data_IF_033030025952
#
_entry.id   IF_033030025952
#
_cell.length_a   1.000
_cell.length_b   1.000
_cell.length_c   1.000
_cell.angle_alpha   90.00
_cell.angle_beta   90.00
_cell.angle_gamma   90.00
#
_symmetry.space_group_name_H-M   'P 1'
#
loop_
_entity.id
_entity.type
_entity.pdbx_description
1 polymer ?
#
# COMPACT_ATOMS: atom_id res chain seq x y z
N UNK A 1 7.73 -68.89 26.57
CA UNK A 1 9.62 -68.83 26.13
C UNK A 1 9.68 -67.29 25.51
N UNK A 2 9.55 -66.41 26.25
CA UNK A 2 11.04 -66.11 26.35
C UNK A 2 11.95 -65.99 25.16
N UNK A 3 12.54 -65.40 24.71
CA UNK A 3 13.37 -63.95 25.41
C UNK A 3 13.43 -62.52 23.92
N UNK A 4 13.51 -61.59 24.00
CA UNK A 4 14.31 -60.08 24.81
C UNK A 4 15.61 -59.71 24.15
N UNK A 5 15.25 -58.72 24.19
CA UNK A 5 16.28 -57.28 24.10
C UNK A 5 16.75 -57.30 22.59
N UNK A 6 16.56 -55.60 22.66
CA UNK A 6 17.99 -54.83 22.01
C UNK A 6 17.31 -53.14 21.61
N UNK A 7 17.72 -52.68 22.98
CA UNK A 7 17.80 -50.79 22.32
C UNK A 7 19.43 -50.75 21.87
N UNK A 8 19.05 -50.10 20.76
CA UNK A 8 20.36 -48.94 20.56
C UNK A 8 19.90 -47.86 19.89
N UNK A 9 19.34 -46.65 20.80
CA UNK A 9 19.36 -45.14 20.01
C UNK A 9 20.82 -44.89 20.03
N UNK A 10 20.71 -43.77 18.48
CA UNK A 10 22.16 -43.21 18.03
C UNK A 10 21.26 -42.08 18.04
N UNK A 11 21.81 -40.97 18.88
CA UNK A 11 21.55 -39.56 18.74
C UNK A 11 22.57 -38.90 17.52
N UNK A 12 22.29 -38.49 16.96
CA UNK A 12 22.83 -38.00 15.93
C UNK A 12 23.28 -36.56 16.30
N UNK A 13 24.08 -36.25 16.81
CA UNK A 13 24.56 -34.35 17.11
C UNK A 13 24.65 -33.74 15.76
N UNK A 14 23.80 -33.08 15.16
CA UNK A 14 24.06 -32.05 13.93
C UNK A 14 24.34 -30.60 14.64
N UNK A 15 25.90 -30.68 14.87
CA UNK A 15 26.99 -29.50 15.31
C UNK A 15 26.40 -28.64 13.74
N UNK A 16 25.66 -27.37 14.46
CA UNK A 16 25.45 -26.11 13.29
C UNK A 16 26.81 -25.17 13.55
N UNK A 17 27.34 -25.27 12.02
CA UNK A 17 28.72 -24.23 12.68
C UNK A 17 28.37 -22.96 11.59
N UNK A 18 28.26 -21.60 12.60
CA UNK A 18 27.48 -20.46 12.16
C UNK A 18 28.54 -19.70 11.37
N UNK A 19 27.95 -19.70 10.13
CA UNK A 19 28.67 -19.08 9.40
C UNK A 19 28.83 -17.40 9.68
N UNK A 20 29.16 -16.26 9.63
CA UNK A 20 29.74 -15.09 9.94
C UNK A 20 29.12 -14.85 8.35
N UNK A 21 28.18 -13.88 7.95
CA UNK A 21 27.83 -13.67 6.53
C UNK A 21 27.88 -12.19 7.11
N UNK A 22 28.83 -11.16 6.43
CA UNK A 22 29.22 -9.84 6.73
C UNK A 22 27.89 -8.92 6.82
N UNK A 23 28.08 -7.92 7.81
CA UNK A 23 27.14 -6.68 8.01
C UNK A 23 27.46 -5.98 6.83
N UNK A 24 26.20 -6.24 6.03
CA UNK A 24 26.02 -4.83 5.31
C UNK A 24 25.08 -4.06 5.99
N UNK A 25 25.78 -2.68 6.35
CA UNK A 25 25.07 -1.88 7.23
C UNK A 25 23.35 -1.17 6.39
N UNK A 26 22.96 -1.28 6.06
CA UNK A 26 21.25 -1.01 5.55
C UNK A 26 21.64 0.14 7.27
N UNK A 27 21.43 1.49 6.37
CA UNK A 27 21.87 2.51 7.45
C UNK A 27 19.61 3.08 7.77
N UNK A 28 19.11 1.86 9.00
CA UNK A 28 17.77 1.77 9.24
C UNK A 28 17.94 3.63 9.21
N UNK A 29 17.06 4.46 8.95
CA UNK A 29 16.76 5.51 8.67
C UNK A 29 16.20 5.70 9.91
N UNK A 30 16.50 6.35 11.54
CA UNK A 30 16.05 6.66 12.24
C UNK A 30 14.73 7.05 12.50
N UNK A 31 13.48 6.72 12.61
CA UNK A 31 12.01 7.63 12.85
C UNK A 31 12.71 9.14 12.96
N UNK A 32 12.38 10.08 12.06
CA UNK A 32 12.50 11.18 12.49
C UNK A 32 11.39 11.35 12.85
N UNK A 33 11.36 12.79 13.95
CA UNK A 33 10.14 13.05 14.48
C UNK A 33 9.90 13.18 13.60
N UNK A 34 8.04 13.31 13.60
CA UNK A 34 7.28 14.34 12.30
C UNK A 34 7.71 15.62 12.23
N UNK A 35 7.78 15.97 10.98
CA UNK A 35 8.03 17.06 10.68
C UNK A 35 6.72 18.32 11.19
N UNK A 36 7.78 19.37 11.90
CA UNK A 36 6.97 20.25 12.64
C UNK A 36 6.15 21.05 11.31
N UNK A 37 4.62 20.68 11.45
CA UNK A 37 3.95 21.24 10.79
C UNK A 37 2.52 20.32 10.83
N UNK A 38 1.54 20.83 10.43
CA UNK A 38 0.59 19.95 9.45
C UNK A 38 0.52 19.79 8.14
N UNK A 39 0.10 18.24 7.84
CA UNK A 39 0.30 17.40 6.79
C UNK A 39 -0.73 18.13 5.94
N UNK A 40 0.30 18.16 4.61
CA UNK A 40 -0.11 19.02 3.75
C UNK A 40 -1.31 17.82 2.67
N UNK A 41 -1.09 16.79 2.56
CA UNK A 41 -1.79 15.77 1.81
C UNK A 41 -1.84 13.95 3.29
N UNK A 42 -3.32 14.35 3.08
CA UNK A 42 -3.18 12.52 3.67
C UNK A 42 -3.38 11.23 2.77
N UNK A 43 -2.64 10.54 2.31
CA UNK A 43 -2.81 9.43 1.72
C UNK A 43 -3.27 7.99 2.44
N UNK A 44 -4.51 7.47 2.07
CA UNK A 44 -4.68 6.00 2.45
C UNK A 44 -5.25 5.40 1.49
N UNK A 45 -3.93 4.10 1.93
CA UNK A 45 -4.38 2.42 1.20
C UNK A 45 -5.33 1.77 2.36
N UNK A 46 -5.84 1.36 1.35
CA UNK A 46 -6.83 -0.04 2.07
C UNK A 46 -7.82 -0.81 1.24
N UNK A 47 -7.42 -1.74 1.61
CA UNK A 47 -8.29 -3.11 1.12
C UNK A 47 -9.87 -3.17 1.68
N UNK A 48 -11.12 -2.93 0.94
CA UNK A 48 -12.10 -2.83 1.51
C UNK A 48 -12.89 -4.17 1.68
N UNK A 49 -12.07 -4.95 1.77
CA UNK A 49 -12.79 -6.86 2.07
C UNK A 49 -13.92 -6.50 0.87
N UNK A 50 -13.93 -7.02 -0.55
CA UNK A 50 -15.23 -7.31 -1.26
C UNK A 50 -16.19 -5.63 -0.99
N UNK A 51 -15.97 -4.43 -0.04
CA UNK A 51 -16.84 -3.41 -0.36
C UNK A 51 -17.33 -3.79 1.01
N UNK A 52 -17.27 -4.56 1.85
CA UNK A 52 -17.77 -4.37 3.59
C UNK A 52 -17.49 -3.36 4.15
N UNK A 53 -16.44 -2.45 3.82
CA UNK A 53 -15.50 -1.62 4.80
C UNK A 53 -16.22 -0.63 4.93
N UNK A 54 -16.07 -0.18 6.18
CA UNK A 54 -17.21 0.82 6.26
C UNK A 54 -16.56 2.58 6.06
N UNK A 55 -16.36 3.07 4.98
CA UNK A 55 -15.53 3.60 4.14
C UNK A 55 -16.42 5.27 4.49
N UNK A 56 -17.48 5.48 5.08
CA UNK A 56 -18.11 6.82 5.63
C UNK A 56 -17.25 7.05 7.02
N UNK A 57 -17.21 5.51 7.72
CA UNK A 57 -16.58 5.97 9.11
C UNK A 57 -15.11 6.30 9.12
N UNK A 58 -14.44 5.69 8.12
CA UNK A 58 -12.98 6.19 8.08
C UNK A 58 -12.87 7.63 7.34
N UNK A 59 -13.36 8.15 6.52
CA UNK A 59 -13.70 9.39 6.17
C UNK A 59 -13.98 10.44 7.23
N UNK A 60 -14.92 9.96 8.14
CA UNK A 60 -15.39 10.97 9.06
C UNK A 60 -14.31 11.13 10.21
N UNK A 61 -13.51 10.00 10.87
CA UNK A 61 -12.33 10.11 11.50
C UNK A 61 -11.07 10.70 10.76
N UNK A 62 -11.20 10.82 9.31
CA UNK A 62 -9.88 11.91 8.57
C UNK A 62 -10.42 13.02 8.75
N UNK A 63 -11.31 13.35 8.69
CA UNK A 63 -12.22 14.96 8.79
C UNK A 63 -11.97 15.47 9.94
N UNK A 64 -12.28 14.78 11.23
CA UNK A 64 -12.61 15.07 11.90
C UNK A 64 -10.82 14.93 13.13
N UNK A 65 -9.99 14.71 12.28
CA UNK A 65 -8.55 15.00 12.94
C UNK A 65 -8.22 13.64 13.86
N UNK A 66 -8.89 12.54 13.86
CA UNK A 66 -8.70 11.48 14.67
C UNK A 66 -7.67 11.09 14.51
N UNK A 67 -7.57 10.91 13.01
CA UNK A 67 -6.21 9.43 12.55
C UNK A 67 -5.33 10.34 12.14
N UNK A 68 -4.98 11.63 12.23
CA UNK A 68 -3.87 12.67 11.83
C UNK A 68 -3.68 13.93 12.58
N UNK A 69 -4.33 13.81 13.95
CA UNK A 69 -3.81 14.33 15.28
C UNK A 69 -4.48 15.83 15.06
N UNK A 70 -4.84 16.24 13.22
CA UNK A 70 -5.25 17.68 13.22
C UNK A 70 -6.16 17.72 11.88
N UNK A 71 -7.42 18.51 11.75
CA UNK A 71 -7.99 18.03 10.06
C UNK A 71 -6.60 17.80 9.47
N UNK A 72 -6.86 17.06 8.06
CA UNK A 72 -5.84 17.07 7.04
C UNK A 72 -6.21 18.12 6.46
N UNK A 73 -5.05 18.47 5.73
CA UNK A 73 -5.12 19.55 4.37
C UNK A 73 -5.82 18.58 3.15
N UNK A 74 -5.25 18.13 2.46
CA UNK A 74 -6.04 17.13 1.05
C UNK A 74 -5.62 15.71 1.65
N UNK A 75 -6.99 15.12 1.02
CA UNK A 75 -7.16 13.67 1.16
C UNK A 75 -7.09 12.63 0.11
N UNK A 76 -6.05 11.94 0.07
CA UNK A 76 -6.44 10.96 -0.99
C UNK A 76 -6.65 9.33 -0.40
N UNK A 77 -7.68 8.59 -1.33
CA UNK A 77 -8.27 7.15 -0.68
C UNK A 77 -7.66 6.25 -2.20
N UNK A 78 -6.93 5.55 -1.49
CA UNK A 78 -6.06 4.53 -2.38
C UNK A 78 -7.11 3.29 -2.70
N UNK A 79 -8.07 2.87 -3.12
CA UNK A 79 -9.25 1.74 -2.26
C UNK A 79 -9.42 0.77 -3.09
N UNK A 80 -8.71 -1.07 -2.40
CA UNK A 80 -8.88 -1.98 -3.03
C UNK A 80 -10.39 -3.15 -3.02
N UNK A 81 -10.72 -3.64 -3.79
CA UNK A 81 -11.75 -4.22 -3.33
C UNK A 81 -12.71 -3.58 -3.22
N UNK A 82 -13.35 -2.41 -4.20
CA UNK A 82 -14.42 -1.50 -3.87
C UNK A 82 -15.14 -2.45 -5.20
N UNK A 83 -16.47 -2.38 -4.53
CA UNK A 83 -18.00 -3.49 -4.87
C UNK A 83 -18.50 -2.28 -6.25
N UNK A 84 -18.98 -1.94 -6.82
CA UNK A 84 -19.90 -1.28 -7.78
C UNK A 84 -21.03 -0.58 -7.55
N UNK A 85 -21.58 -1.15 -5.91
CA UNK A 85 -22.60 -0.84 -5.25
C UNK A 85 -22.14 0.19 -4.13
N UNK A 86 -21.30 0.15 -3.57
CA UNK A 86 -20.03 0.76 -3.04
C UNK A 86 -19.64 1.89 -3.72
N UNK A 87 -19.20 1.70 -4.88
CA UNK A 87 -18.86 2.62 -6.12
C UNK A 87 -19.54 3.80 -6.40
N UNK A 88 -21.10 3.63 -6.05
CA UNK A 88 -22.15 4.67 -6.58
C UNK A 88 -22.00 5.19 -4.66
N UNK A 89 -22.32 4.67 -3.21
CA UNK A 89 -21.68 5.52 -2.26
C UNK A 89 -20.67 6.34 -2.30
N UNK A 90 -19.28 5.48 -2.91
CA UNK A 90 -18.35 6.28 -3.23
C UNK A 90 -18.18 7.83 -4.08
N UNK A 91 -19.13 7.41 -5.04
CA UNK A 91 -19.67 8.73 -5.34
C UNK A 91 -20.59 9.94 -5.04
N UNK A 92 -20.84 9.15 -4.41
CA UNK A 92 -22.39 9.97 -3.43
C UNK A 92 -21.64 10.69 -2.52
N UNK A 93 -20.57 9.75 -1.77
CA UNK A 93 -19.74 10.56 -0.63
C UNK A 93 -18.54 11.62 -1.23
N UNK A 94 -18.02 11.27 -2.38
CA UNK A 94 -17.50 11.96 -3.16
C UNK A 94 -17.78 13.65 -3.72
N UNK A 95 -19.22 13.43 -4.12
CA UNK A 95 -20.06 14.48 -4.47
C UNK A 95 -20.62 15.34 -3.24
N UNK A 96 -20.82 14.53 -2.32
CA UNK A 96 -21.44 15.61 -1.25
C UNK A 96 -20.31 16.53 -0.32
N UNK A 97 -18.81 16.21 -0.88
CA UNK A 97 -17.93 16.82 -0.08
C UNK A 97 -17.08 17.61 -1.01
N UNK A 98 -17.54 17.57 -2.63
CA UNK A 98 -17.02 18.71 -3.82
C UNK A 98 -15.94 17.49 -4.00
N UNK A 99 -15.66 16.03 -3.57
CA UNK A 99 -14.19 15.29 -4.19
C UNK A 99 -14.55 14.81 -5.51
N UNK A 100 -13.61 14.40 -6.07
CA UNK A 100 -13.29 13.23 -7.43
C UNK A 100 -13.21 12.10 -7.04
N UNK A 101 -13.77 11.03 -7.60
CA UNK A 101 -14.16 9.83 -7.34
C UNK A 101 -13.77 9.39 -8.88
N UNK A 102 -12.62 8.34 -9.24
CA UNK A 102 -12.64 7.02 -10.02
C UNK A 102 -12.73 5.59 -9.53
N UNK A 103 -13.50 4.91 -9.96
CA UNK A 103 -13.59 3.58 -10.02
C UNK A 103 -13.51 2.55 -11.22
N UNK A 104 -12.65 1.65 -10.96
CA UNK A 104 -12.57 0.63 -12.57
C UNK A 104 -12.64 -0.90 -11.87
N UNK A 105 -13.76 -1.23 -12.15
CA UNK A 105 -14.13 -3.21 -11.94
C UNK A 105 -12.84 -3.36 -12.85
N UNK A 106 -12.80 -4.53 -12.17
CA UNK A 106 -11.83 -5.45 -13.02
C UNK A 106 -12.31 -7.29 -12.87
N UNK A 107 -13.06 -7.56 -11.13
CA UNK A 107 -13.29 -8.74 -11.33
C UNK A 107 -15.18 -8.61 -11.69
N UNK A 108 -15.75 -9.53 -12.64
CA UNK A 108 -17.05 -10.14 -12.51
C UNK A 108 -17.74 -10.65 -12.01
N UNK A 109 -18.36 -11.12 -10.91
CA UNK A 109 -19.33 -11.91 -10.23
C UNK A 109 -20.78 -12.41 -10.19
N UNK A 110 -21.26 -12.08 -11.59
CA UNK A 110 -23.00 -12.28 -12.11
C UNK A 110 -22.67 -9.88 -12.26
N UNK A 111 -23.90 -9.74 -11.54
CA UNK A 111 -23.91 -8.30 -11.94
C UNK A 111 -23.14 -7.34 -10.26
N UNK A 112 -22.61 -8.35 -9.75
CA UNK A 112 -21.41 -7.50 -9.36
C UNK A 112 -20.11 -7.36 -9.91
N UNK A 113 -19.66 -5.92 -9.75
CA UNK A 113 -18.13 -5.66 -10.20
C UNK A 113 -17.69 -5.22 -9.05
N UNK A 114 -15.92 -5.61 -8.74
CA UNK A 114 -15.07 -5.32 -7.85
C UNK A 114 -14.21 -4.91 -8.51
N UNK A 115 -13.08 -3.95 -8.42
CA UNK A 115 -12.24 -3.43 -8.67
C UNK A 115 -11.17 -2.09 -7.74
N UNK A 116 -10.56 -1.50 -8.09
CA UNK A 116 -9.75 -0.37 -7.47
C UNK A 116 -10.13 1.07 -7.55
N UNK A 117 -10.27 2.00 -6.73
CA UNK A 117 -10.53 2.85 -6.98
C UNK A 117 -9.52 4.10 -6.63
N UNK A 118 -9.64 5.74 -6.59
CA UNK A 118 -9.17 6.98 -6.32
C UNK A 118 -9.98 7.74 -5.61
N UNK A 119 -10.46 7.99 -4.38
CA UNK A 119 -11.28 9.06 -4.51
C UNK A 119 -10.05 10.22 -3.74
N UNK A 120 -10.23 11.52 -3.98
CA UNK A 120 -9.87 12.58 -3.85
C UNK A 120 -10.40 13.68 -3.58
N UNK A 121 -9.82 14.61 -2.24
CA UNK A 121 -10.44 16.23 -1.78
C UNK A 121 -9.81 16.88 -3.15
N UNK A 122 -8.92 16.96 -4.01
CA UNK A 122 -8.63 17.60 -5.27
C UNK A 122 -8.80 16.86 -6.45
N UNK A 123 -9.37 18.01 -7.78
CA UNK A 123 -9.71 17.40 -8.65
C UNK A 123 -8.47 15.98 -9.38
N UNK A 124 -9.05 15.09 -9.94
CA UNK A 124 -8.46 13.97 -10.10
C UNK A 124 -8.26 14.16 -11.44
N UNK A 125 -7.45 14.44 -12.39
CA UNK A 125 -7.41 14.64 -13.80
C UNK A 125 -6.15 13.38 -14.18
N UNK A 126 -6.59 12.88 -15.66
CA UNK A 126 -6.25 11.92 -16.54
C UNK A 126 -6.91 10.71 -15.59
N UNK A 127 -7.37 10.57 -14.96
CA UNK A 127 -8.09 9.12 -13.84
C UNK A 127 -8.17 8.04 -15.47
N UNK A 128 -7.48 6.73 -15.55
CA UNK A 128 -7.61 5.81 -16.06
C UNK A 128 -7.15 4.38 -15.21
N UNK A 129 -7.84 3.26 -16.18
CA UNK A 129 -7.31 1.90 -14.92
C UNK A 129 -5.99 1.73 -16.31
N UNK A 130 -5.60 0.88 -15.61
CA UNK A 130 -3.74 0.05 -15.85
C UNK A 130 -4.44 -1.51 -15.88
N UNK A 131 -4.64 -2.22 -17.13
CA UNK A 131 -4.99 -3.74 -16.98
C UNK A 131 -3.04 -3.78 -16.59
N UNK A 132 -3.44 -4.81 -15.83
CA UNK A 132 -2.11 -5.89 -15.31
C UNK A 132 -1.76 -7.19 -15.99
N UNK A 133 -0.67 -7.88 -15.88
CA UNK A 133 -1.19 -8.96 -16.73
C UNK A 133 -1.96 -10.15 -15.82
N UNK A 134 -3.01 -11.09 -16.86
CA UNK A 134 -3.28 -11.57 -15.89
C UNK A 134 -2.75 -12.87 -15.55
N UNK A 135 -2.50 -13.72 -14.46
CA UNK A 135 -2.55 -14.72 -13.70
C UNK A 135 -3.66 -15.69 -13.53
N UNK A 136 -3.78 -15.50 -11.91
CA UNK A 136 -4.52 -16.27 -11.77
C UNK A 136 -5.94 -15.52 -11.85
N UNK A 137 -6.66 -14.27 -11.33
CA UNK A 137 -7.02 -13.59 -11.29
C UNK A 137 -6.83 -12.56 -12.47
N UNK A 138 -7.68 -12.08 -12.99
CA UNK A 138 -7.63 -10.35 -13.34
C UNK A 138 -7.22 -9.35 -12.29
N UNK A 139 -6.52 -8.30 -12.76
CA UNK A 139 -5.77 -7.34 -11.76
C UNK A 139 -6.04 -6.06 -12.56
N UNK A 140 -5.80 -5.15 -11.75
CA UNK A 140 -5.76 -3.68 -12.32
C UNK A 140 -4.90 -2.69 -11.58
N UNK A 141 -5.24 -1.63 -11.94
CA UNK A 141 -4.62 -0.73 -11.03
C UNK A 141 -5.33 0.67 -11.37
N UNK A 142 -5.75 1.50 -10.61
CA UNK A 142 -6.34 3.06 -11.08
C UNK A 142 -4.97 3.79 -10.84
N UNK A 143 -4.77 4.87 -11.93
CA UNK A 143 -3.95 6.12 -11.79
C UNK A 143 -4.41 6.76 -12.13
N UNK A 144 -4.17 8.36 -11.50
CA UNK A 144 -4.89 9.74 -11.70
C UNK A 144 -3.61 11.05 -11.31
N UNK A 145 -3.33 12.09 -11.76
CA UNK A 145 -3.25 13.29 -11.41
C UNK A 145 -3.46 13.92 -10.36
N UNK A 146 -3.29 14.81 -8.72
CA UNK A 146 -3.58 15.87 -8.75
C UNK A 146 -2.51 16.57 -8.45
N UNK A 147 -3.44 18.26 -8.11
CA UNK A 147 -2.70 19.23 -7.94
C UNK A 147 -2.26 19.46 -6.40
N UNK A 148 -0.96 19.58 -6.14
CA UNK A 148 -0.73 19.93 -4.07
C UNK A 148 -0.04 21.13 -3.95
N UNK A 149 -0.60 22.18 -3.75
CA UNK A 149 -0.16 23.27 -3.82
C UNK A 149 0.52 23.89 -5.82
N UNK A 150 1.50 24.09 -5.91
CA UNK A 150 2.49 24.20 -7.40
C UNK A 150 2.89 22.65 -7.82
N UNK A 151 2.46 21.64 -7.01
CA UNK A 151 3.27 20.27 -7.12
C UNK A 151 2.11 19.65 -8.53
N UNK A 152 2.17 19.02 -8.99
CA UNK A 152 1.78 17.91 -9.58
C UNK A 152 2.32 16.55 -9.07
N UNK A 153 0.94 14.99 -8.32
CA UNK A 153 1.79 14.16 -8.15
C UNK A 153 0.80 13.42 -8.63
N UNK A 154 1.58 12.41 -9.27
CA UNK A 154 0.37 11.17 -9.86
C UNK A 154 0.17 10.38 -8.51
N UNK A 155 -1.00 9.58 -8.54
CA UNK A 155 -1.48 8.89 -7.36
C UNK A 155 -2.19 7.06 -8.28
N UNK A 156 -1.48 6.51 -7.20
CA UNK A 156 -1.89 4.97 -7.86
C UNK A 156 -2.61 3.97 -6.89
N UNK A 157 -3.99 3.64 -6.83
CA UNK A 157 -4.47 2.03 -6.14
C UNK A 157 -4.12 1.10 -7.11
N UNK A 158 -3.19 0.16 -6.29
CA UNK A 158 -3.23 -1.14 -7.05
C UNK A 158 -3.51 -2.33 -5.87
N UNK A 159 -3.86 -3.51 -6.57
CA UNK A 159 -4.36 -4.80 -6.22
C UNK A 159 -3.79 -6.10 -6.60
N UNK A 160 -2.38 -6.59 -6.51
CA UNK A 160 -1.53 -7.54 -7.23
C UNK A 160 -2.11 -8.61 -6.53
N UNK A 161 -1.74 -9.94 -7.34
CA UNK A 161 -1.97 -11.26 -7.62
C UNK A 161 -1.82 -11.83 -6.21
N UNK A 162 -2.68 -12.27 -5.43
CA UNK A 162 -3.03 -12.99 -4.28
C UNK A 162 -2.55 -14.31 -4.11
N UNK A 163 -2.35 -15.17 -5.16
CA UNK A 163 -2.11 -16.71 -4.82
C UNK A 163 -2.49 -17.23 -6.07
N UNK A 164 -1.29 -17.55 -6.61
CA UNK A 164 -1.52 -18.53 -8.31
C UNK A 164 -1.92 -19.97 -7.97
N UNK A 165 -1.29 -20.70 -6.57
CA UNK A 165 -1.38 -21.84 -6.71
C UNK A 165 -1.25 -22.33 -5.43
N UNK A 166 -1.88 -23.22 -4.51
CA UNK A 166 -1.94 -23.83 -3.25
C UNK A 166 -0.93 -24.53 -3.08
N UNK A 167 -0.52 -25.41 -4.12
CA UNK A 167 0.54 -26.37 -4.23
C UNK A 167 1.88 -25.98 -4.69
N UNK A 168 2.28 -24.55 -5.28
CA UNK A 168 3.45 -23.82 -5.79
C UNK A 168 3.33 -22.54 -4.91
N UNK A 169 2.66 -22.30 -3.77
CA UNK A 169 2.05 -21.32 -3.25
C UNK A 169 2.85 -20.03 -2.95
N UNK A 170 4.38 -19.96 -2.75
CA UNK A 170 5.54 -19.10 -2.78
C UNK A 170 5.80 -18.40 -4.09
N UNK A 171 6.65 -19.28 -4.33
CA UNK A 171 7.55 -18.72 -5.78
C UNK A 171 6.69 -18.15 -6.90
N UNK A 172 5.90 -19.50 -7.07
CA UNK A 172 4.85 -18.86 -8.22
C UNK A 172 3.97 -17.47 -8.25
N UNK A 173 3.69 -17.40 -7.09
CA UNK A 173 3.28 -15.96 -6.95
C UNK A 173 3.86 -15.17 -6.53
N UNK A 174 4.83 -14.95 -6.18
CA UNK A 174 6.17 -14.29 -6.14
C UNK A 174 6.46 -13.59 -7.75
N UNK A 175 6.82 -14.73 -8.50
CA UNK A 175 6.92 -14.35 -9.60
C UNK A 175 5.66 -13.24 -10.43
N UNK A 176 4.35 -14.26 -10.78
CA UNK A 176 3.28 -13.15 -10.81
C UNK A 176 3.11 -12.00 -10.46
N UNK A 177 3.34 -11.68 -8.98
CA UNK A 177 3.84 -10.60 -8.47
C UNK A 177 4.58 -9.06 -8.95
N UNK A 178 5.86 -10.35 -9.22
CA UNK A 178 6.99 -9.11 -10.04
C UNK A 178 6.39 -8.75 -11.50
N UNK A 179 5.73 -9.61 -12.29
CA UNK A 179 5.66 -9.48 -13.68
C UNK A 179 4.19 -8.44 -13.55
N UNK A 180 3.40 -8.30 -12.65
CA UNK A 180 2.24 -7.04 -12.14
C UNK A 180 3.07 -6.10 -12.22
N UNK A 181 3.85 -5.62 -11.01
CA UNK A 181 4.92 -5.01 -10.52
C UNK A 181 5.51 -4.01 -11.76
N UNK A 182 6.14 -5.25 -12.25
CA UNK A 182 7.01 -4.44 -13.61
C UNK A 182 6.03 -4.06 -14.97
N UNK A 183 4.95 -4.65 -15.08
CA UNK A 183 3.97 -3.88 -15.72
C UNK A 183 3.51 -2.09 -15.37
N UNK A 184 3.10 -2.35 -14.58
CA UNK A 184 2.81 -1.19 -13.90
C UNK A 184 4.28 -0.24 -13.86
N UNK A 185 4.98 -0.62 -13.77
CA UNK A 185 6.27 0.80 -13.35
C UNK A 185 6.39 0.79 -14.58
N UNK A 186 5.91 -0.02 -16.04
CA UNK A 186 6.25 1.07 -16.83
C UNK A 186 5.37 1.87 -17.22
N UNK A 187 3.88 1.72 -16.85
CA UNK A 187 2.79 2.52 -17.58
C UNK A 187 3.02 3.76 -16.15
N UNK A 188 3.91 3.89 -15.36
CA UNK A 188 4.16 5.41 -14.43
C UNK A 188 4.65 6.08 -14.80
N UNK A 189 4.61 7.65 -14.89
CA UNK A 189 5.65 8.71 -15.29
C UNK A 189 6.90 8.61 -14.71
N UNK A 190 8.39 8.84 -15.40
CA UNK A 190 9.21 8.38 -14.67
C UNK A 190 9.87 10.02 -14.41
N UNK A 191 9.33 11.26 -15.03
CA UNK A 191 9.67 12.67 -14.78
C UNK A 191 8.61 13.22 -13.29
N UNK A 192 8.45 12.59 -13.08
CA UNK A 192 6.73 13.18 -12.34
C UNK A 192 6.48 12.22 -10.97
N UNK A 193 6.78 13.17 -9.81
CA UNK A 193 6.31 13.08 -8.28
C UNK A 193 5.09 12.32 -8.05
N UNK A 194 5.47 11.21 -6.98
CA UNK A 194 4.05 10.48 -7.34
C UNK A 194 3.97 9.41 -5.93
N UNK A 195 2.68 8.53 -5.44
CA UNK A 195 2.46 7.89 -4.94
C UNK A 195 1.91 7.25 -4.94
N UNK A 196 2.42 5.16 -5.18
CA UNK A 196 1.25 4.24 -5.19
C UNK A 196 1.32 3.76 -4.12
N UNK A 197 -0.26 3.49 -4.18
CA UNK A 197 -0.55 2.54 -3.00
C UNK A 197 -1.41 1.25 -3.11
N UNK A 198 -1.48 0.45 -2.54
CA UNK A 198 -2.35 -0.81 -2.50
C UNK A 198 -2.24 -2.13 -1.52
N UNK A 199 -2.87 -3.14 -1.49
CA UNK A 199 -2.59 -4.24 -1.31
C UNK A 199 -1.66 -4.72 -2.33
N UNK A 200 -0.63 -5.61 -2.10
CA UNK A 200 0.35 -6.12 -2.88
C UNK A 200 0.64 -7.16 -3.04
N UNK A 201 -0.23 -8.22 -1.95
CA UNK A 201 -0.16 -9.78 -1.03
C UNK A 201 1.08 -9.92 -1.33
N UNK A 202 2.15 -9.68 -0.58
CA UNK A 202 3.48 -9.68 -0.35
C UNK A 202 3.76 -10.79 1.40
N UNK A 203 3.17 -11.98 0.55
CA UNK A 203 3.07 -12.99 1.35
C UNK A 203 4.17 -13.40 2.58
N UNK A 204 5.58 -12.81 2.09
CA UNK A 204 6.54 -13.43 2.08
C UNK A 204 7.49 -12.05 2.25
N UNK A 205 7.05 -11.54 2.52
CA UNK A 205 7.69 -9.62 2.28
C UNK A 205 8.40 -9.03 2.01
N UNK A 206 9.86 -8.14 2.76
CA UNK A 206 10.67 -7.42 2.04
C UNK A 206 11.20 -8.10 0.79
N UNK A 207 11.35 -9.55 1.01
CA UNK A 207 12.08 -10.55 -0.24
C UNK A 207 11.40 -10.89 -1.37
N UNK A 208 10.15 -10.36 -1.72
CA UNK A 208 9.26 -10.33 -2.90
C UNK A 208 9.73 -9.71 -3.85
N UNK A 209 9.79 -9.87 -5.41
CA UNK A 209 9.85 -9.52 -6.55
C UNK A 209 9.46 -8.17 -6.79
N UNK A 210 8.14 -8.13 -6.50
CA UNK A 210 7.23 -6.61 -6.31
C UNK A 210 7.47 -5.45 -5.62
N UNK A 211 7.67 -6.63 -4.13
CA UNK A 211 8.25 -5.42 -2.99
C UNK A 211 9.90 -4.47 -3.96
N UNK A 212 10.57 -5.41 -4.00
CA UNK A 212 12.05 -5.14 -4.56
C UNK A 212 12.11 -3.90 -5.89
N UNK A 213 11.09 -4.41 -6.66
CA UNK A 213 10.92 -3.70 -7.47
C UNK A 213 10.74 -2.31 -7.14
N UNK A 214 9.20 -1.87 -6.63
CA UNK A 214 8.92 -0.44 -5.89
C UNK A 214 10.06 -0.28 -5.38
N UNK A 215 10.14 -0.93 -4.19
CA UNK A 215 11.62 0.21 -3.23
C UNK A 215 12.73 0.44 -4.32
N UNK A 216 13.54 -0.05 -5.30
CA UNK A 216 14.18 0.51 -6.27
C UNK A 216 13.79 1.84 -6.51
N UNK A 217 12.25 1.96 -7.32
CA UNK A 217 11.97 3.35 -7.84
C UNK A 217 11.57 4.21 -7.22
N UNK A 218 11.23 4.16 -5.72
CA UNK A 218 10.48 4.74 -4.33
C UNK A 218 11.66 4.23 -2.96
N UNK A 219 12.63 5.29 -3.45
CA UNK A 219 14.14 4.75 -2.48
C UNK A 219 13.66 4.97 -1.26
N UNK A 220 12.84 6.46 -0.90
CA UNK A 220 12.92 6.81 0.44
C UNK A 220 11.10 6.96 1.70
N UNK A 221 10.77 5.95 0.59
CA UNK A 221 9.23 5.22 0.99
C UNK A 221 9.37 4.95 2.26
N UNK A 222 8.99 5.76 3.70
CA UNK A 222 8.74 5.28 4.90
C UNK A 222 7.67 3.89 4.88
N UNK A 223 8.47 2.54 5.30
CA UNK A 223 7.94 1.25 6.01
C UNK A 223 6.60 1.33 6.85
N UNK A 224 5.57 0.53 6.86
CA UNK A 224 4.69 0.15 7.97
C UNK A 224 5.32 -0.90 8.42
N UNK A 225 5.92 -0.50 9.90
CA UNK A 225 6.42 -2.12 10.23
C UNK A 225 5.76 -3.24 10.98
N UNK A 226 4.15 -2.76 11.27
CA UNK A 226 3.15 -3.28 11.63
C UNK A 226 2.35 -4.55 10.42
N UNK A 227 1.50 -5.19 10.97
CA UNK A 227 0.37 -5.90 10.24
C UNK A 227 -0.40 -5.18 9.81
N UNK A 228 -0.63 -5.23 8.41
CA UNK A 228 -1.64 -4.88 7.60
C UNK A 228 -3.04 -5.51 7.33
N UNK A 229 -2.77 -6.60 7.99
CA UNK A 229 -3.74 -8.12 7.30
C UNK A 229 -4.03 -8.84 8.69
N UNK A 230 -5.15 -9.33 8.57
CA UNK A 230 -5.89 -9.50 10.02
C UNK A 230 -5.31 -11.01 10.52
N UNK A 231 -4.24 -11.69 9.29
CA UNK A 231 -3.94 -13.13 9.83
C UNK A 231 -2.36 -12.48 9.83
N UNK A 232 -1.91 -11.22 10.49
CA UNK A 232 -0.52 -11.07 10.98
C UNK A 232 0.40 -10.88 9.85
N UNK A 233 0.32 -10.46 8.96
CA UNK A 233 1.05 -9.98 7.30
C UNK A 233 0.84 -8.62 7.18
N UNK A 234 2.37 -7.81 6.44
CA UNK A 234 1.76 -6.76 5.98
C UNK A 234 1.73 -7.28 4.58
N UNK A 235 1.00 -6.81 4.24
CA UNK A 235 0.55 -7.39 2.57
C UNK A 235 0.01 -5.41 1.83
N UNK A 236 -0.33 -4.34 2.25
CA UNK A 236 -0.75 -3.39 1.88
C UNK A 236 0.59 -2.41 2.37
N UNK A 237 0.99 -1.72 1.75
CA UNK A 237 2.05 -0.56 1.09
C UNK A 237 2.00 0.70 0.73
N UNK A 238 2.37 1.93 1.10
CA UNK A 238 2.50 3.01 0.18
C UNK A 238 3.79 2.92 -0.47
N UNK A 239 4.35 3.52 -0.96
CA UNK A 239 5.24 3.95 -1.77
C UNK A 239 5.52 5.19 -2.30
N UNK A 240 6.68 6.22 -2.41
CA UNK A 240 6.45 7.36 -2.01
C UNK A 240 7.36 8.01 -2.60
N UNK A 241 7.66 9.00 -3.87
CA UNK A 241 8.50 9.88 -4.72
C UNK A 241 7.86 11.15 -4.25
N UNK A 242 8.57 12.02 -3.84
CA UNK A 242 8.22 13.20 -3.39
C UNK A 242 9.07 14.24 -4.07
N UNK A 243 8.40 15.13 -4.10
CA UNK A 243 8.98 16.60 -4.36
C UNK A 243 10.13 17.29 -4.03
N UNK A 244 11.40 17.73 -4.11
CA UNK A 244 12.46 18.08 -3.60
C UNK A 244 11.77 18.72 -2.20
N UNK A 245 12.35 18.58 -0.64
CA UNK A 245 12.14 19.07 0.29
C UNK A 245 10.55 18.75 1.21
N UNK A 246 10.35 17.61 0.56
CA UNK A 246 8.83 17.51 1.24
C UNK A 246 9.54 16.03 1.77
N UNK A 247 8.71 15.58 2.68
CA UNK A 247 9.24 14.34 3.48
C UNK A 247 7.86 13.50 3.40
N UNK A 248 7.78 12.15 4.28
CA UNK A 248 6.34 11.37 4.73
C UNK A 248 6.93 10.63 5.92
N UNK A 249 5.55 10.48 6.88
CA UNK A 249 5.41 9.07 7.45
C UNK A 249 4.41 8.93 7.02
N UNK A 250 4.76 7.19 7.51
CA UNK A 250 3.46 5.89 7.43
C UNK A 250 3.21 5.49 8.46
N UNK A 251 1.98 4.85 9.22
CA UNK A 251 1.64 3.93 9.77
C UNK A 251 0.44 3.60 9.67
N UNK A 252 0.39 2.34 10.37
CA UNK A 252 -1.27 1.35 9.71
C UNK A 252 -2.06 2.12 10.86
N UNK A 253 -3.53 1.83 10.56
CA UNK A 253 -4.13 2.34 11.90
C UNK A 253 -5.04 1.32 12.28
N UNK A 254 -5.03 1.47 13.95
CA UNK A 254 -5.75 0.12 14.18
C UNK A 254 -6.79 -0.30 14.23
N UNK A 255 -8.28 0.51 13.73
CA UNK A 255 -9.41 0.23 13.41
C UNK A 255 -9.44 -0.13 12.18
N UNK A 256 -10.15 -1.31 11.78
CA UNK A 256 -10.52 -2.05 10.29
C UNK A 256 -11.45 -1.56 9.57
N UNK A 257 -12.06 -0.59 10.13
CA UNK A 257 -13.27 -0.25 9.59
C UNK A 257 -14.21 -1.88 9.00
N UNK A 258 -14.68 -2.43 9.52
CA UNK A 258 -15.06 -3.56 9.49
C UNK A 258 -14.78 -4.61 8.01
N UNK A 259 -13.28 -4.32 7.84
CA UNK A 259 -12.01 -5.05 6.05
C UNK A 259 -11.97 -5.77 7.65
N UNK A 260 -11.16 -6.85 6.85
CA UNK A 260 -9.89 -7.73 6.98
C UNK A 260 -8.51 -6.75 7.13
N UNK A 261 -8.90 -6.25 6.33
CA UNK A 261 -7.28 -5.35 5.95
C UNK A 261 -7.39 -4.00 7.35
N UNK A 262 -6.05 -3.27 7.71
CA UNK A 262 -6.21 -2.31 8.14
C UNK A 262 -5.71 -1.04 7.39
N UNK A 263 -6.22 0.10 7.65
CA UNK A 263 -5.99 1.07 6.65
C UNK A 263 -4.28 1.19 6.58
N UNK A 264 -3.39 1.95 6.00
CA UNK A 264 -2.42 2.58 6.21
C UNK A 264 -2.62 3.72 5.41
N UNK A 265 -2.00 4.96 5.93
CA UNK A 265 -1.72 6.61 6.44
C UNK A 265 -0.68 6.81 6.32
N UNK A 266 -0.60 7.28 5.42
CA UNK A 266 0.47 8.02 4.87
C UNK A 266 0.23 10.04 4.68
N UNK A 267 1.06 10.42 5.74
CA UNK A 267 1.15 11.83 6.00
C UNK A 267 2.25 12.40 5.11
N UNK A 268 2.33 13.32 4.09
CA UNK A 268 2.88 13.90 3.34
C UNK A 268 3.23 15.54 3.97
N UNK A 269 4.26 15.88 4.33
CA UNK A 269 4.65 17.21 4.49
C UNK A 269 5.69 18.27 3.51
N UNK A 270 5.17 19.28 3.53
CA UNK A 270 6.25 20.40 1.88
C UNK A 270 7.16 20.79 3.43
N UNK A 271 8.28 21.82 2.87
CA UNK A 271 9.26 22.31 3.28
C UNK A 271 8.46 24.00 3.52
N UNK A 272 8.26 24.25 4.78
CA UNK A 272 7.90 25.16 5.02
C UNK A 272 8.95 26.18 4.38
N UNK A 273 8.60 26.98 3.21
CA UNK A 273 9.86 27.81 3.14
C UNK A 273 10.64 29.02 3.42
N UNK A 274 9.79 29.08 5.09
CA UNK A 274 10.15 29.50 6.46
C UNK A 274 11.68 29.50 6.71
N UNK A 275 11.73 28.10 6.74
CA UNK A 275 13.27 28.13 7.62
C UNK A 275 14.40 28.12 6.39
N UNK A 276 14.67 28.45 5.57
CA UNK A 276 15.57 28.39 4.83
C UNK A 276 16.23 30.10 4.49
N UNK A 277 15.39 31.04 4.68
CA UNK A 277 15.63 32.29 5.47
C UNK A 277 16.40 32.83 6.12
N UNK A 278 16.62 31.99 7.67
CA UNK A 278 17.36 31.88 9.02
C UNK A 278 18.32 31.67 9.34
N UNK A 279 19.42 30.63 7.52
CA UNK A 279 20.35 30.76 7.51
C UNK A 279 21.36 31.52 6.49
N UNK A 280 21.25 32.19 6.32
CA UNK A 280 21.78 33.76 4.75
C UNK A 280 22.48 34.49 5.83
#
# INVERSE_FOLDING_TARGET
MYFGVGQSALSAVFLLTAALAGSGCATARALTAPPPGPARLAVVTWNMNAGRGDLPGLVRDIEEGRLVGAPAGDVVLLLQEAVQEAASELHELAAVRGWSAFFAPVHHDGARRRGNAIVSSRPLHGARAILLPRERQPRNAVTGAIAIDDQELFVVSTHLENRVSWWKAGFASDDARGRQAEALLRELPTEMPGIVGGDFNTWLGPGESAWRLFQRRFDDTPTAETPTFSGGLVLDHVFVDLPEGWDATTRVIPDRYRSDHHPVLTLVYGSNASSRAATR
#
